data_IF_573279676882
#
_entry.id   IF_573279676882
#
_cell.length_a   1.000
_cell.length_b   1.000
_cell.length_c   1.000
_cell.angle_alpha   90.00
_cell.angle_beta   90.00
_cell.angle_gamma   90.00
#
_symmetry.space_group_name_H-M   'P 1'
#
loop_
_entity.id
_entity.type
_entity.pdbx_description
1 polymer ?
#
# COMPACT_ATOMS: atom_id res chain seq x y z
N UNK A 1 -15.70 17.07 -10.55
CA UNK A 1 -15.60 16.80 -9.71
C UNK A 1 -16.22 15.56 -9.91
N UNK A 2 -15.31 14.03 -9.29
CA UNK A 2 -16.36 12.56 -9.61
C UNK A 2 -17.24 12.43 -8.44
N UNK A 3 -18.40 11.93 -9.09
CA UNK A 3 -18.96 11.27 -8.02
C UNK A 3 -18.94 10.41 -6.94
N UNK A 4 -18.83 10.64 -5.77
CA UNK A 4 -18.49 10.42 -4.31
C UNK A 4 -18.81 8.56 -4.44
N UNK A 5 -19.49 8.13 -5.79
CA UNK A 5 -19.32 6.31 -5.79
C UNK A 5 -17.79 5.60 -6.45
N UNK A 6 -17.44 6.62 -7.58
CA UNK A 6 -16.58 6.39 -8.09
C UNK A 6 -14.97 5.95 -7.25
N UNK A 7 -15.52 6.33 -5.68
CA UNK A 7 -13.67 6.00 -4.78
C UNK A 7 -14.48 5.55 -4.27
N UNK A 8 -15.42 4.83 -3.71
CA UNK A 8 -16.00 4.22 -2.16
C UNK A 8 -14.89 2.75 -2.49
N UNK A 9 -14.04 3.48 -0.68
CA UNK A 9 -13.69 2.24 -0.62
C UNK A 9 -13.60 1.31 0.78
N UNK A 10 -15.14 1.06 0.09
CA UNK A 10 -16.13 -0.27 0.58
C UNK A 10 -15.47 -1.29 0.20
N UNK A 11 -15.11 -2.44 1.36
CA UNK A 11 -14.74 -3.66 0.48
C UNK A 11 -15.52 -4.50 -0.47
N UNK A 12 -16.45 -3.58 -0.87
CA UNK A 12 -18.16 -4.16 -1.66
C UNK A 12 -17.53 -3.52 -2.63
N UNK A 13 -16.92 -2.24 -3.41
CA UNK A 13 -16.68 -1.73 -4.06
C UNK A 13 -16.04 -2.89 -5.49
N UNK A 14 -17.29 -3.54 -5.94
CA UNK A 14 -17.27 -4.58 -7.27
C UNK A 14 -15.73 -4.01 -8.42
N UNK A 15 -14.48 -4.59 -7.92
CA UNK A 15 -13.58 -4.14 -8.79
C UNK A 15 -13.68 -4.78 -10.34
N UNK A 16 -14.83 -5.38 -10.47
CA UNK A 16 -14.99 -5.61 -11.30
C UNK A 16 -16.74 -5.53 -12.21
N UNK A 17 -17.03 -5.65 -13.54
CA UNK A 17 -18.81 -5.80 -13.31
C UNK A 17 -18.95 -6.91 -14.32
N UNK A 18 -20.34 -7.40 -13.97
CA UNK A 18 -20.62 -8.71 -15.21
C UNK A 18 -21.33 -8.08 -16.20
N UNK A 19 -20.25 -8.72 -17.31
CA UNK A 19 -21.12 -8.38 -18.90
C UNK A 19 -21.54 -9.91 -19.55
N UNK A 20 -22.72 -9.16 -19.85
CA UNK A 20 -23.56 -10.60 -20.82
C UNK A 20 -22.92 -10.75 -22.24
N UNK A 21 -22.32 -11.39 -22.95
CA UNK A 21 -22.25 -11.66 -23.97
C UNK A 21 -23.18 -11.80 -25.04
N UNK A 22 -22.93 -11.99 -26.27
CA UNK A 22 -24.10 -11.97 -27.25
C UNK A 22 -24.77 -13.04 -27.40
N UNK A 23 -23.43 -14.67 -26.87
CA UNK A 23 -24.17 -15.45 -26.78
C UNK A 23 -25.08 -15.47 -25.25
N UNK A 24 -25.26 -14.74 -24.10
CA UNK A 24 -25.70 -15.04 -23.25
C UNK A 24 -24.75 -15.51 -22.33
N UNK A 25 -23.49 -15.72 -22.40
CA UNK A 25 -22.52 -16.04 -21.61
C UNK A 25 -22.40 -14.38 -20.57
N UNK A 26 -21.88 -15.05 -19.22
CA UNK A 26 -21.29 -13.79 -18.42
C UNK A 26 -20.15 -13.99 -18.06
N UNK A 27 -19.71 -12.90 -18.38
CA UNK A 27 -18.04 -12.45 -18.40
C UNK A 27 -17.78 -11.77 -17.10
N UNK A 28 -16.58 -11.53 -16.80
CA UNK A 28 -16.82 -10.65 -15.40
C UNK A 28 -14.87 -9.63 -15.83
N UNK A 29 -15.68 -8.39 -15.86
CA UNK A 29 -14.85 -7.56 -16.73
C UNK A 29 -14.14 -6.58 -15.86
N UNK A 30 -12.86 -6.13 -15.63
CA UNK A 30 -12.43 -5.27 -14.52
C UNK A 30 -12.46 -3.62 -14.25
N UNK A 31 -13.21 -3.00 -13.91
CA UNK A 31 -13.37 -1.73 -14.17
C UNK A 31 -12.38 -1.24 -13.90
N UNK A 32 -11.95 0.03 -15.11
CA UNK A 32 -10.97 0.66 -15.46
C UNK A 32 -11.40 2.32 -15.06
N UNK A 33 -10.84 3.00 -14.06
CA UNK A 33 -11.09 4.27 -13.91
C UNK A 33 -10.13 4.82 -15.20
N UNK A 34 -10.90 5.94 -16.24
CA UNK A 34 -10.50 6.94 -17.03
C UNK A 34 -10.92 8.42 -16.45
N UNK A 35 -10.04 8.90 -16.33
CA UNK A 35 -9.89 10.48 -15.43
C UNK A 35 -8.65 11.35 -16.62
N UNK A 36 -9.36 12.41 -17.00
CA UNK A 36 -8.60 13.60 -17.35
C UNK A 36 -7.09 14.08 -16.86
N UNK A 37 -7.37 14.46 -14.97
CA UNK A 37 -6.47 14.31 -13.74
C UNK A 37 -5.61 13.29 -13.69
N UNK A 38 -5.66 12.15 -14.01
CA UNK A 38 -5.23 10.85 -13.84
C UNK A 38 -3.89 10.92 -14.84
N UNK A 39 -2.53 10.01 -14.29
CA UNK A 39 -1.30 10.13 -15.30
C UNK A 39 -1.91 8.95 -15.81
N UNK A 40 -2.39 7.96 -15.15
CA UNK A 40 -2.40 6.56 -16.32
C UNK A 40 -4.14 5.74 -15.54
N UNK A 41 -4.09 5.35 -16.59
CA UNK A 41 -5.71 4.32 -16.30
C UNK A 41 -5.03 2.98 -15.80
N UNK A 42 -6.30 2.68 -14.76
CA UNK A 42 -5.89 1.21 -14.35
C UNK A 42 -6.58 0.35 -13.44
N UNK A 43 -7.23 -0.38 -13.66
CA UNK A 43 -8.15 -1.12 -12.63
C UNK A 43 -7.37 -0.78 -11.05
N UNK A 44 -5.77 -1.12 -11.35
CA UNK A 44 -5.76 -0.87 -9.59
C UNK A 44 -5.94 0.01 -8.67
N UNK A 45 -6.94 -0.16 -7.74
CA UNK A 45 -7.40 0.39 -6.61
C UNK A 45 -6.32 1.69 -6.07
N UNK A 46 -5.60 1.14 -5.11
CA UNK A 46 -4.47 1.64 -4.82
C UNK A 46 -3.40 2.85 -5.52
N UNK A 47 -3.33 2.60 -6.71
CA UNK A 47 -2.67 3.61 -8.30
C UNK A 47 -3.48 4.45 -8.27
N UNK A 48 -4.69 4.18 -8.12
CA UNK A 48 -5.83 5.18 -8.69
C UNK A 48 -6.02 6.42 -7.39
N UNK A 49 -5.88 5.34 -5.90
CA UNK A 49 -6.37 6.33 -4.79
C UNK A 49 -4.96 7.48 -5.03
N UNK A 50 -3.37 6.52 -5.06
CA UNK A 50 -2.79 8.22 -5.33
C UNK A 50 -2.85 9.16 -6.35
N UNK A 51 -3.23 8.46 -7.17
CA UNK A 51 -3.97 9.95 -7.90
C UNK A 51 -4.38 10.64 -7.78
N UNK A 52 -5.91 10.38 -7.34
CA UNK A 52 -6.91 10.98 -6.95
C UNK A 52 -6.24 12.17 -5.51
N UNK A 53 -5.76 11.57 -4.70
CA UNK A 53 -5.49 12.27 -3.26
C UNK A 53 -3.94 13.44 -4.22
N UNK A 54 -3.55 13.14 -4.67
CA UNK A 54 -2.61 14.22 -5.82
C UNK A 54 -3.39 15.26 -6.59
N UNK A 55 -4.89 14.94 -7.19
CA UNK A 55 -5.80 15.71 -7.64
C UNK A 55 -6.42 16.69 -7.09
N UNK A 56 -6.91 16.17 -5.54
CA UNK A 56 -6.86 16.97 -4.40
C UNK A 56 -6.15 18.20 -3.83
N UNK A 57 -5.11 17.80 -3.75
CA UNK A 57 -4.09 18.66 -3.35
C UNK A 57 -4.32 20.17 -4.06
N UNK A 58 -4.37 20.97 -3.04
CA UNK A 58 -3.42 22.73 -4.08
C UNK A 58 -1.92 22.48 -3.69
N UNK A 59 -1.81 23.51 -4.83
CA UNK A 59 -0.39 23.68 -4.80
C UNK A 59 0.33 23.66 -3.03
N UNK A 60 1.44 23.46 -2.99
CA UNK A 60 1.59 23.56 -1.50
C UNK A 60 1.10 23.06 -0.71
N UNK A 61 -0.21 21.73 -0.91
CA UNK A 61 -0.50 20.89 -0.10
C UNK A 61 0.35 19.51 0.13
N UNK A 62 0.02 19.37 1.26
CA UNK A 62 0.68 18.42 1.72
C UNK A 62 -0.08 16.67 1.98
N UNK A 63 0.59 15.41 1.97
CA UNK A 63 -0.17 14.50 1.96
C UNK A 63 0.68 13.61 2.73
N UNK A 64 -0.05 12.59 3.59
CA UNK A 64 0.55 11.35 4.17
C UNK A 64 -0.27 10.44 3.90
N UNK A 65 -0.16 9.66 3.06
CA UNK A 65 -0.61 8.06 2.35
C UNK A 65 -0.17 6.51 2.84
N UNK A 66 -1.17 6.26 3.37
CA UNK A 66 -0.74 4.60 3.93
C UNK A 66 -0.84 4.05 2.40
N UNK A 67 0.06 3.04 1.76
CA UNK A 67 0.13 2.34 0.40
C UNK A 67 0.33 1.33 0.96
N UNK A 68 -0.02 0.26 0.72
CA UNK A 68 0.58 -1.21 0.30
C UNK A 68 1.91 -1.45 -0.55
N UNK A 69 2.75 -2.22 -0.45
CA UNK A 69 4.31 -2.41 -0.89
C UNK A 69 3.88 -2.55 -2.39
N UNK A 70 3.24 -2.90 -3.24
CA UNK A 70 2.86 -3.14 -4.70
C UNK A 70 2.87 -1.97 -5.19
N UNK A 71 2.09 -0.13 -4.42
CA UNK A 71 2.54 0.66 -5.07
C UNK A 71 4.01 1.03 -5.24
N UNK A 72 4.83 1.11 -4.26
CA UNK A 72 5.96 1.00 -4.52
C UNK A 72 7.00 0.78 -5.68
N UNK A 73 6.83 -0.78 -6.03
CA UNK A 73 7.53 -1.35 -7.24
C UNK A 73 6.60 -1.66 -8.23
N UNK A 74 5.02 -1.92 -8.62
CA UNK A 74 4.63 -2.34 -9.84
C UNK A 74 5.01 -1.65 -10.68
N UNK A 75 5.01 -2.76 -11.89
CA UNK A 75 5.09 -1.78 -13.15
C UNK A 75 4.17 -1.16 -13.92
N UNK A 76 4.26 -0.79 -14.98
CA UNK A 76 3.07 -0.05 -16.33
C UNK A 76 3.08 1.12 -15.70
N UNK A 77 1.13 0.90 -15.30
CA UNK A 77 0.57 1.82 -14.93
C UNK A 77 1.38 2.39 -13.73
N UNK A 78 1.81 1.43 -12.57
CA UNK A 78 1.94 2.11 -11.42
C UNK A 78 3.53 2.62 -11.41
N UNK A 79 4.66 2.24 -12.18
CA UNK A 79 6.11 3.23 -13.10
C UNK A 79 5.14 4.59 -13.85
N UNK A 80 4.71 4.78 -14.16
CA UNK A 80 3.88 5.65 -14.93
C UNK A 80 3.94 7.20 -13.72
N UNK A 81 3.05 6.64 -12.69
CA UNK A 81 2.26 6.95 -11.41
C UNK A 81 3.51 7.38 -10.65
N UNK A 82 4.50 6.64 -10.60
CA UNK A 82 5.48 7.08 -9.84
C UNK A 82 6.64 7.92 -9.92
N UNK A 83 6.44 8.00 -11.75
CA UNK A 83 7.40 8.80 -12.46
C UNK A 83 7.18 10.30 -12.77
N UNK A 84 5.27 10.51 -12.62
CA UNK A 84 4.71 11.45 -12.77
C UNK A 84 4.55 12.05 -10.96
N UNK A 85 4.43 11.05 -10.12
CA UNK A 85 4.63 11.26 -8.38
C UNK A 85 5.29 12.21 -7.99
N UNK A 86 6.96 11.32 -8.11
CA UNK A 86 8.33 12.41 -8.54
C UNK A 86 8.75 13.32 -9.14
N UNK A 87 8.14 13.40 -10.27
CA UNK A 87 8.45 14.98 -10.94
C UNK A 87 7.26 16.07 -10.77
N UNK A 88 6.00 15.93 -10.13
CA UNK A 88 4.72 16.86 -10.05
C UNK A 88 5.17 17.08 -8.36
N UNK A 89 5.27 16.44 -7.68
CA UNK A 89 5.40 16.47 -6.02
C UNK A 89 6.75 16.36 -5.54
N UNK A 90 7.07 16.72 -4.56
CA UNK A 90 8.80 16.65 -3.59
C UNK A 90 7.66 15.43 -2.87
N UNK A 91 8.33 14.48 -3.18
CA UNK A 91 8.38 13.58 -2.42
C UNK A 91 9.48 12.99 -1.66
N UNK A 92 9.11 13.56 -0.25
CA UNK A 92 10.77 13.70 0.38
C UNK A 92 10.53 12.77 1.53
N UNK A 93 9.91 11.78 1.95
CA UNK A 93 9.65 11.10 3.16
C UNK A 93 8.66 9.35 2.53
N UNK A 94 9.80 8.36 3.27
CA UNK A 94 8.98 7.20 2.96
C UNK A 94 9.10 6.76 4.43
N UNK A 95 8.42 6.25 5.41
CA UNK A 95 8.00 5.22 6.29
C UNK A 95 7.45 3.71 6.15
N UNK A 96 8.51 2.69 6.11
CA UNK A 96 8.30 1.51 5.98
C UNK A 96 7.39 0.88 7.22
N UNK A 97 6.38 0.30 7.49
CA UNK A 97 5.35 0.01 8.61
C UNK A 97 6.22 -1.36 8.44
N UNK A 98 5.97 -2.05 9.96
CA UNK A 98 6.13 -3.23 9.84
C UNK A 98 4.76 -4.01 9.57
N UNK A 99 4.72 -5.13 9.68
CA UNK A 99 3.78 -6.01 9.44
C UNK A 99 3.39 -6.15 11.12
N UNK A 100 1.96 -7.10 11.06
CA UNK A 100 1.12 -7.57 12.11
C UNK A 100 0.88 -6.18 12.48
N UNK A 101 0.30 -5.17 12.17
CA UNK A 101 -0.19 -4.16 12.96
C UNK A 101 -1.87 -3.75 12.21
N UNK A 102 -1.86 -4.30 11.10
CA UNK A 102 -3.66 -4.36 10.73
C UNK A 102 -3.76 -5.44 11.15
N UNK A 103 -5.03 -5.65 10.90
CA UNK A 103 -6.16 -7.37 10.36
C UNK A 103 -5.13 -7.86 9.99
N UNK A 104 -5.17 -7.79 8.76
CA UNK A 104 -5.03 -8.84 7.76
C UNK A 104 -3.11 -8.75 8.12
N UNK A 105 -2.45 -9.84 9.12
CA UNK A 105 -1.27 -9.81 9.49
C UNK A 105 -0.18 -9.61 8.46
N UNK A 106 -0.14 -10.15 7.00
CA UNK A 106 0.89 -10.50 6.37
C UNK A 106 1.15 -8.72 5.60
N UNK A 107 0.26 -7.91 5.49
CA UNK A 107 0.17 -6.98 4.88
C UNK A 107 1.17 -6.00 5.23
N UNK A 108 2.10 -5.55 4.11
CA UNK A 108 3.52 -5.01 4.00
C UNK A 108 2.79 -3.43 4.05
N UNK A 109 2.79 -2.21 4.44
CA UNK A 109 2.62 -0.98 3.81
C UNK A 109 3.55 -0.32 4.37
N UNK A 110 3.50 1.22 3.75
CA UNK A 110 4.05 1.95 3.87
C UNK A 110 3.42 3.83 3.89
N UNK A 111 4.12 4.19 4.97
CA UNK A 111 3.44 5.88 4.70
C UNK A 111 4.05 6.82 3.82
N UNK A 112 3.69 7.24 2.72
CA UNK A 112 4.48 7.94 1.41
C UNK A 112 4.03 9.53 2.38
N UNK A 113 4.99 10.34 2.32
CA UNK A 113 5.00 11.96 2.54
C UNK A 113 5.24 12.65 1.10
N UNK A 114 4.49 14.00 0.71
CA UNK A 114 4.79 14.49 -0.37
C UNK A 114 3.87 15.27 -0.22
N UNK A 115 4.58 16.49 -0.83
CA UNK A 115 3.91 18.03 -1.28
C UNK A 115 3.67 18.16 -2.31
N UNK A 116 2.13 18.61 -2.81
CA UNK A 116 2.17 19.43 -4.24
C UNK A 116 3.38 20.13 -4.44
N UNK A 117 3.79 20.19 -5.60
CA UNK A 117 4.38 21.54 -6.32
C UNK A 117 3.87 22.21 -7.33
N UNK A 118 4.24 23.81 -7.58
CA UNK A 118 3.74 24.00 -8.93
C UNK A 118 5.05 23.29 -10.02
N UNK A 119 4.18 23.21 -11.34
CA UNK A 119 4.42 22.12 -12.63
C UNK A 119 5.94 23.19 -12.77
N UNK A 120 6.94 22.45 -13.14
CA UNK A 120 7.99 22.63 -13.13
C UNK A 120 8.58 21.53 -14.61
N UNK A 121 9.25 22.69 -15.31
CA UNK A 121 10.40 21.55 -16.56
C UNK A 121 11.72 20.31 -15.43
N UNK A 122 11.41 20.94 -14.09
CA UNK A 122 12.61 19.95 -13.40
C UNK A 122 11.84 19.03 -12.34
N UNK A 123 11.83 17.73 -11.90
CA UNK A 123 11.35 17.30 -10.72
C UNK A 123 11.30 18.14 -9.82
N UNK A 124 10.11 17.76 -9.05
CA UNK A 124 10.42 18.23 -7.84
C UNK A 124 10.76 17.98 -6.63
N UNK A 125 10.81 16.89 -6.74
CA UNK A 125 11.45 15.58 -5.90
C UNK A 125 12.97 15.88 -6.14
N UNK A 126 14.15 15.62 -5.26
CA UNK A 126 15.38 15.90 -4.91
C UNK A 126 16.32 14.73 -4.41
N UNK A 127 15.41 14.30 -3.29
CA UNK A 127 16.04 13.05 -2.68
C UNK A 127 14.78 12.62 -1.69
N UNK A 128 14.87 11.11 -1.57
CA UNK A 128 13.76 10.43 -0.46
C UNK A 128 14.38 10.28 0.33
N UNK A 129 13.73 10.55 1.59
CA UNK A 129 13.97 9.85 3.28
C UNK A 129 13.44 8.62 3.40
N UNK A 130 14.10 7.58 3.99
CA UNK A 130 13.51 6.25 3.81
C UNK A 130 13.82 5.94 5.21
N UNK A 131 12.72 5.70 6.36
CA UNK A 131 12.61 5.03 7.41
C UNK A 131 12.42 3.66 7.81
N UNK A 132 13.14 3.09 7.88
CA UNK A 132 12.97 1.28 8.14
C UNK A 132 12.53 1.04 9.43
N UNK A 133 11.38 0.87 9.59
CA UNK A 133 10.50 0.14 10.87
C UNK A 133 10.29 -1.03 11.12
N UNK A 134 10.17 -1.65 9.84
CA UNK A 134 9.62 -3.04 9.23
C UNK A 134 11.09 -3.99 9.97
N UNK A 135 12.32 -4.20 9.36
CA UNK A 135 13.38 -4.89 9.51
C UNK A 135 13.86 -5.48 10.82
N UNK A 136 13.57 -5.91 11.21
CA UNK A 136 14.03 -7.03 12.71
C UNK A 136 13.19 -6.26 13.90
N UNK A 137 11.54 -5.69 13.13
CA UNK A 137 10.66 -5.80 14.11
C UNK A 137 9.47 -6.59 13.72
N UNK A 138 8.82 -6.64 15.10
CA UNK A 138 7.79 -7.96 14.73
C UNK A 138 6.95 -7.10 16.01
N UNK A 139 5.75 -6.75 15.46
CA UNK A 139 4.38 -6.43 15.81
C UNK A 139 2.92 -7.07 15.80
N UNK A 140 2.31 -7.10 16.68
CA UNK A 140 0.89 -7.77 16.70
C UNK A 140 0.04 -7.02 17.35
N UNK A 141 -1.44 -7.60 16.89
CA UNK A 141 -2.33 -6.69 17.36
C UNK A 141 -2.67 -6.49 19.12
N UNK A 142 -2.23 -7.46 19.51
CA UNK A 142 -2.92 -7.85 21.11
C UNK A 142 -1.55 -7.94 21.96
N UNK A 143 -1.03 -8.26 21.52
CA UNK A 143 0.52 -9.48 22.39
C UNK A 143 1.56 -8.41 22.33
N UNK A 144 2.08 -7.63 21.28
CA UNK A 144 2.88 -6.66 21.23
C UNK A 144 2.71 -5.33 20.20
N UNK A 145 1.95 -4.73 20.45
CA UNK A 145 1.15 -3.45 19.29
C UNK A 145 2.15 -2.12 19.17
N UNK A 146 2.22 -1.79 17.77
CA UNK A 146 2.97 -0.83 17.93
C UNK A 146 2.28 0.71 18.85
N UNK A 147 3.14 1.03 19.91
CA UNK A 147 3.00 2.37 20.43
C UNK A 147 3.85 3.54 19.77
N UNK A 148 3.07 4.76 20.30
CA UNK A 148 3.31 5.78 19.93
C UNK A 148 4.83 6.00 20.16
N UNK A 149 5.83 5.48 20.90
CA UNK A 149 7.52 5.47 21.55
C UNK A 149 7.97 5.01 20.25
N UNK A 150 7.17 3.78 19.60
CA UNK A 150 7.97 3.28 18.51
C UNK A 150 8.34 4.30 17.45
N UNK A 151 7.92 5.08 17.06
CA UNK A 151 7.63 6.05 16.25
C UNK A 151 8.87 7.04 16.81
N UNK A 152 9.23 7.40 17.88
CA UNK A 152 10.07 8.39 18.67
C UNK A 152 10.99 8.95 17.58
N UNK A 153 12.15 8.06 17.46
CA UNK A 153 12.96 7.92 16.59
C UNK A 153 12.78 8.51 15.12
N UNK A 154 11.69 8.17 14.32
CA UNK A 154 11.37 8.78 13.00
C UNK A 154 10.92 9.97 13.14
N UNK A 155 10.08 10.03 14.10
CA UNK A 155 9.15 11.39 14.35
C UNK A 155 10.60 12.86 14.83
N UNK A 156 11.37 12.07 15.36
CA UNK A 156 13.11 13.00 16.10
C UNK A 156 14.19 13.42 14.82
N UNK A 157 13.98 12.45 13.44
CA UNK A 157 15.06 12.29 12.13
C UNK A 157 13.72 12.77 11.28
N UNK A 158 12.29 12.69 11.24
CA UNK A 158 11.71 13.35 10.09
C UNK A 158 12.08 15.08 10.33
N UNK A 159 12.07 15.57 11.02
CA UNK A 159 12.21 17.12 11.02
C UNK A 159 11.48 17.60 9.76
N UNK A 160 10.08 17.53 10.03
CA UNK A 160 8.73 18.54 8.52
C UNK A 160 8.96 19.79 8.52
N UNK A 161 9.44 20.63 9.38
CA UNK A 161 10.01 22.17 9.17
C UNK A 161 11.25 22.17 8.82
N UNK A 162 11.93 21.26 9.10
CA UNK A 162 13.69 21.55 8.75
C UNK A 162 14.22 20.08 7.66
N UNK A 163 14.11 19.86 6.90
CA UNK A 163 14.34 19.03 6.06
C UNK A 163 15.71 18.64 5.62
N UNK A 164 16.42 20.13 5.13
CA UNK A 164 17.45 20.46 5.10
C UNK A 164 18.32 19.98 6.14
N UNK A 165 18.07 20.29 7.40
CA UNK A 165 18.91 19.46 8.22
C UNK A 165 19.13 18.20 8.79
N UNK A 166 18.10 17.29 8.04
CA UNK A 166 18.46 15.57 7.98
C UNK A 166 19.50 15.40 8.02
N UNK A 167 19.84 14.31 8.92
CA UNK A 167 21.33 13.63 8.39
C UNK A 167 20.76 12.48 8.69
N UNK A 168 21.58 11.32 7.94
CA UNK A 168 20.95 9.57 7.92
C UNK A 168 21.74 9.60 8.76
N UNK A 169 20.90 8.25 9.60
CA UNK A 169 21.55 7.56 10.92
C UNK A 169 22.47 5.96 9.89
N UNK A 170 22.16 5.51 8.91
CA UNK A 170 22.92 4.52 8.06
C UNK A 170 24.41 5.06 7.73
N UNK A 171 25.38 4.61 7.73
CA UNK A 171 26.43 4.37 6.87
C UNK A 171 26.96 3.47 6.74
N UNK A 172 28.30 3.25 6.14
CA UNK A 172 28.58 1.79 6.17
C UNK A 172 29.68 1.27 7.81
N UNK A 173 29.91 2.37 8.81
CA UNK A 173 30.41 2.35 9.99
C UNK A 173 29.03 2.24 10.26
N UNK A 174 27.73 2.54 10.28
CA UNK A 174 26.74 1.86 10.80
C UNK A 174 25.80 1.24 10.16
N UNK A 175 25.48 0.26 9.77
CA UNK A 175 25.15 -0.39 8.71
C UNK A 175 23.43 -0.60 9.28
N UNK A 176 22.95 -0.53 10.88
CA UNK A 176 21.96 -0.81 11.73
C UNK A 176 21.01 0.03 11.67
N UNK A 177 21.74 1.72 11.01
CA UNK A 177 21.26 2.69 10.91
C UNK A 177 19.67 2.47 10.08
N UNK A 178 18.36 3.44 10.74
CA UNK A 178 17.75 3.29 10.05
C UNK A 178 16.50 4.15 9.06
N UNK A 179 17.55 4.94 8.85
CA UNK A 179 17.44 6.39 8.68
C UNK A 179 18.23 6.85 7.35
N UNK A 180 17.57 6.61 5.96
CA UNK A 180 18.42 6.46 4.76
C UNK A 180 18.20 7.71 3.57
N UNK A 181 19.08 8.32 2.86
CA UNK A 181 18.91 9.40 1.98
C UNK A 181 19.02 8.45 0.98
N UNK A 182 18.22 8.91 -0.21
CA UNK A 182 18.47 8.42 -1.80
C UNK A 182 18.11 9.64 -2.77
N UNK A 183 19.18 10.03 -3.23
CA UNK A 183 18.97 10.57 -4.25
C UNK A 183 18.52 10.45 -5.92
N UNK A 184 17.54 11.81 -6.49
CA UNK A 184 16.48 11.04 -7.12
C UNK A 184 16.87 10.72 -8.32
N UNK A 185 18.04 10.76 -9.04
CA UNK A 185 19.39 9.90 -10.18
C UNK A 185 18.82 8.51 -9.80
N UNK A 186 19.61 7.92 -8.58
CA UNK A 186 19.74 6.52 -8.28
C UNK A 186 18.24 5.99 -8.25
N UNK A 187 17.30 6.89 -7.96
CA UNK A 187 15.63 5.94 -8.01
C UNK A 187 15.18 5.67 -9.21
N UNK A 188 15.49 6.65 -10.58
CA UNK A 188 15.33 6.62 -11.55
C UNK A 188 16.01 5.39 -12.66
N UNK A 189 17.34 5.16 -12.03
CA UNK A 189 17.76 4.28 -12.86
C UNK A 189 17.79 2.75 -12.32
N UNK A 190 16.72 2.37 -11.21
CA UNK A 190 16.14 1.21 -10.97
C UNK A 190 14.66 0.76 -11.81
N UNK A 191 14.99 -0.49 -11.79
CA UNK A 191 14.28 -1.46 -12.85
C UNK A 191 12.59 -0.55 -12.04
N UNK A 192 11.48 -0.31 -13.16
CA UNK A 192 10.36 -0.01 -13.08
C UNK A 192 10.53 1.32 -12.19
N UNK A 193 11.38 2.00 -11.95
CA UNK A 193 11.64 3.02 -10.70
C UNK A 193 11.26 2.86 -9.03
N UNK A 194 11.40 1.84 -8.59
CA UNK A 194 11.05 1.20 -7.49
C UNK A 194 11.60 1.97 -6.90
N UNK A 195 10.46 2.28 -5.91
CA UNK A 195 10.80 2.60 -4.27
C UNK A 195 10.73 1.93 -2.68
N UNK A 196 10.94 0.56 -3.52
CA UNK A 196 10.61 -0.38 -2.42
C UNK A 196 12.14 -0.55 -1.99
N UNK A 197 12.64 0.08 -1.11
CA UNK A 197 14.56 -0.29 -0.68
C UNK A 197 14.76 -0.63 0.25
N UNK A 198 15.87 -1.52 -0.02
CA UNK A 198 16.19 -2.45 1.24
C UNK A 198 17.70 -1.84 1.09
N UNK A 199 17.92 -2.15 2.68
CA UNK A 199 19.39 -1.99 3.42
C UNK A 199 19.80 -2.44 4.82
N UNK A 200 18.83 -2.64 5.82
CA UNK A 200 19.16 -3.27 6.80
C UNK A 200 19.15 -4.86 6.33
N UNK A 201 19.89 -5.74 7.03
CA UNK A 201 20.49 -6.98 7.11
C UNK A 201 18.88 -7.50 8.08
N UNK A 202 18.70 -8.01 7.25
CA UNK A 202 17.10 -9.31 7.91
C UNK A 202 17.81 -10.68 8.43
N UNK A 203 17.92 -10.55 10.17
CA UNK A 203 18.19 -11.57 10.88
C UNK A 203 17.26 -12.73 10.65
N UNK A 204 16.24 -12.39 10.11
CA UNK A 204 15.54 -13.96 10.14
C UNK A 204 15.63 -14.61 8.47
N UNK A 205 16.48 -13.99 7.70
CA UNK A 205 17.76 -14.71 7.20
C UNK A 205 18.45 -15.83 7.45
N UNK A 206 19.05 -15.70 8.53
CA UNK A 206 20.35 -16.25 9.43
C UNK A 206 20.16 -17.08 10.31
N UNK A 207 18.37 -17.37 10.26
CA UNK A 207 17.92 -18.62 11.03
C UNK A 207 17.66 -19.98 10.05
N UNK A 208 18.07 -19.36 8.82
CA UNK A 208 17.89 -20.74 7.61
C UNK A 208 18.11 -22.17 8.31
N UNK A 209 19.03 -22.20 8.89
CA UNK A 209 20.22 -23.16 9.59
C UNK A 209 18.97 -24.23 10.59
N UNK A 210 18.10 -23.20 11.11
CA UNK A 210 16.83 -23.72 11.75
C UNK A 210 15.65 -23.29 11.33
N UNK A 211 15.19 -23.42 10.47
CA UNK A 211 14.21 -23.68 9.47
C UNK A 211 13.71 -24.86 9.46
N UNK A 212 12.12 -25.22 9.64
CA UNK A 212 11.89 -26.37 9.73
C UNK A 212 11.86 -27.03 8.59
N UNK A 213 11.71 -28.71 8.60
CA UNK A 213 11.82 -29.09 7.32
C UNK A 213 11.01 -28.81 6.30
N UNK A 214 11.22 -28.60 4.98
CA UNK A 214 10.41 -28.19 3.48
C UNK A 214 8.79 -28.88 3.92
N UNK A 215 8.89 -29.99 4.24
CA UNK A 215 7.82 -31.07 4.49
C UNK A 215 6.96 -30.65 5.35
N UNK A 216 7.18 -29.99 6.87
CA UNK A 216 6.66 -29.21 7.72
C UNK A 216 6.11 -27.59 7.26
N UNK A 217 7.15 -27.01 6.60
CA UNK A 217 7.14 -25.65 6.44
C UNK A 217 5.58 -25.78 5.43
N UNK A 218 5.12 -26.44 4.53
CA UNK A 218 4.49 -26.83 3.37
C UNK A 218 3.33 -27.36 4.04
N UNK A 219 3.26 -28.30 5.45
CA UNK A 219 1.87 -28.52 6.26
C UNK A 219 1.12 -26.98 6.82
N UNK A 220 2.24 -26.76 7.48
CA UNK A 220 1.96 -25.34 7.95
C UNK A 220 0.96 -23.90 6.70
N UNK A 221 2.08 -24.08 6.08
CA UNK A 221 1.31 -23.25 5.05
C UNK A 221 -0.02 -23.68 4.30
N UNK A 222 -0.32 -25.52 4.00
CA UNK A 222 -1.33 -26.10 3.39
C UNK A 222 -2.83 -25.85 4.86
N UNK A 223 -2.35 -25.97 5.98
CA UNK A 223 -3.13 -25.67 7.04
C UNK A 223 -3.72 -24.20 7.61
N UNK A 224 -2.74 -23.12 6.83
CA UNK A 224 -3.41 -21.87 6.89
C UNK A 224 -3.81 -21.68 5.84
N UNK A 225 -3.90 -21.72 4.28
CA UNK A 225 -4.73 -21.80 3.24
C UNK A 225 -5.65 -22.63 3.51
N UNK A 226 -6.35 -23.67 3.80
CA UNK A 226 -7.25 -24.12 4.68
C UNK A 226 -7.88 -23.15 5.33
N UNK A 227 -7.32 -23.23 7.04
CA UNK A 227 -8.58 -22.03 7.41
C UNK A 227 -8.65 -21.09 6.83
N UNK A 228 -7.86 -20.09 5.65
CA UNK A 228 -8.37 -19.07 5.13
C UNK A 228 -9.75 -19.36 4.35
N UNK A 229 -9.83 -20.63 3.37
CA UNK A 229 -10.79 -21.12 2.82
C UNK A 229 -11.49 -21.17 3.13
N UNK A 230 -11.51 -22.16 4.62
CA UNK A 230 -12.56 -22.05 5.74
C UNK A 230 -14.03 -20.84 6.47
N UNK A 231 -12.71 -19.89 6.44
CA UNK A 231 -13.23 -18.49 6.29
C UNK A 231 -14.11 -17.88 5.43
N UNK A 232 -13.54 -18.25 4.38
CA UNK A 232 -14.22 -17.31 3.05
C UNK A 232 -15.37 -18.19 3.19
N UNK A 233 -15.25 -19.54 2.66
CA UNK A 233 -16.61 -20.14 2.74
C UNK A 233 -17.96 -20.21 3.85
N UNK A 234 -17.53 -19.46 4.92
CA UNK A 234 -18.67 -19.28 6.12
C UNK A 234 -18.96 -18.12 5.59
N UNK A 235 -18.36 -17.22 5.51
CA UNK A 235 -18.47 -15.70 5.01
C UNK A 235 -19.75 -15.73 3.81
N UNK A 236 -19.15 -16.62 3.03
CA UNK A 236 -20.28 -16.69 1.96
C UNK A 236 -21.59 -17.10 2.20
N UNK A 237 -21.45 -18.37 3.08
CA UNK A 237 -22.90 -19.11 3.25
C UNK A 237 -23.64 -18.06 3.91
N UNK A 238 -23.03 -16.81 5.05
CA UNK A 238 -23.84 -15.89 6.00
C UNK A 238 -24.04 -15.06 4.52
N UNK A 239 -23.95 -14.31 3.94
CA UNK A 239 -24.44 -13.92 2.70
C UNK A 239 -25.36 -14.86 1.68
N UNK A 240 -25.79 -15.61 1.94
CA UNK A 240 -26.87 -16.60 1.05
C UNK A 240 -27.75 -16.76 2.11
N UNK A 241 -28.08 -15.80 3.17
CA UNK A 241 -29.12 -16.28 3.78
C UNK A 241 -30.12 -15.26 3.19
N UNK A 242 -31.01 -15.58 2.40
CA UNK A 242 -32.10 -14.78 1.96
C UNK A 242 -33.21 -14.27 3.24
N UNK A 243 -33.67 -13.16 3.16
CA UNK A 243 -34.38 -13.12 4.62
C UNK A 243 -36.05 -14.02 4.18
N UNK A 244 -36.08 -14.83 4.35
CA UNK A 244 -37.70 -15.72 4.95
C UNK A 244 -38.38 -14.69 5.27
N UNK A 245 -39.74 -14.14 4.81
CA UNK A 245 -40.64 -13.97 5.89
C UNK A 245 -41.11 -12.26 5.69
N UNK A 246 -42.05 -12.11 4.06
CA UNK A 246 -42.96 -11.33 4.20
C UNK A 246 -44.02 -11.58 2.54
N UNK A 247 -44.79 -12.94 3.21
CA UNK A 247 -45.98 -13.51 2.82
C UNK A 247 -46.87 -14.09 3.54
N UNK A 248 -47.65 -12.83 4.31
CA UNK A 248 -49.25 -13.12 4.71
C UNK A 248 -49.51 -12.06 5.21
N UNK A 249 -50.02 -11.38 4.50
CA UNK A 249 -51.29 -10.39 4.92
C UNK A 249 -52.13 -9.68 3.82
N UNK A 250 -52.47 -10.19 2.51
CA UNK A 250 -53.61 -9.69 2.14
C UNK A 250 -54.54 -10.82 1.69
N UNK A 251 -55.71 -11.25 2.84
CA UNK A 251 -56.79 -11.80 2.68
C UNK A 251 -58.02 -11.40 3.80
N UNK A 252 -58.26 -10.58 4.04
CA UNK A 252 -59.61 -10.40 4.85
C UNK A 252 -60.22 -9.24 4.30
N UNK A 253 -60.71 -8.69 4.06
CA UNK A 253 -62.09 -7.48 4.15
C UNK A 253 -62.99 -6.77 2.57
#
# INVERSE_FOLDING_TARGET
MAPPDQFSLSPDSQSSIKVIGEEGDVGSEAITYQRDDFWATTSNKQLNFVQHIKSLLTINGRAAVIVPANVLFEGRAGEVIRLKLLHECDVHTLLRLPTGIFYAQGVKANVLFFDRRAGSAQASTKRIWVYDLRTNKHFTLKTNPLQRSDLDEFVSLCKPVAIHQRQPTWSEQTPDGRWRCYELEDLLARDKISLDLFWLKDDSLLDSDNLPEPDVIASEIAEDLRSVLEQMLGDLELCSVEPEGESDLVEAA
#
